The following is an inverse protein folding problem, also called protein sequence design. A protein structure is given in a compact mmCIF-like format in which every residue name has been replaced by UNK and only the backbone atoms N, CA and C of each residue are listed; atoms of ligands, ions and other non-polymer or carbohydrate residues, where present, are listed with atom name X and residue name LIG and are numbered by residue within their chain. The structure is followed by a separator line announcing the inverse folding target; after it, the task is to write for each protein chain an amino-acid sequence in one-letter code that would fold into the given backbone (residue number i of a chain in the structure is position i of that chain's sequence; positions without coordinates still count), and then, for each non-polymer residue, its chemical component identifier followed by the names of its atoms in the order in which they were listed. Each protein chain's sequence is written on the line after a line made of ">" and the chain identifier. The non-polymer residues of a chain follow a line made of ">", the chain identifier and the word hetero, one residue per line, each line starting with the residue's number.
data_IF_955953929530
#
_entry.id   IF_955953929530
#
_cell.length_a   1.000
_cell.length_b   1.000
_cell.length_c   1.000
_cell.angle_alpha   90.00
_cell.angle_beta   90.00
_cell.angle_gamma   90.00
#
_symmetry.space_group_name_H-M   'P 1'
#
loop_
_entity.id
_entity.type
_entity.pdbx_description
1 polymer ?
#
# COMPACT_ATOMS: atom_id res chain seq x y z
N UNK A 1 14.43 -1.24 87.73
CA UNK A 1 14.76 0.28 87.02
C UNK A 1 13.89 -0.39 85.46
N UNK A 2 12.85 0.03 85.08
CA UNK A 2 12.38 -0.36 84.23
C UNK A 2 12.56 0.38 82.74
N UNK A 3 12.66 -0.62 81.51
CA UNK A 3 13.34 -0.40 80.22
C UNK A 3 12.12 0.15 79.67
N UNK A 4 11.94 1.44 79.48
CA UNK A 4 10.68 1.86 79.24
C UNK A 4 10.69 2.03 77.46
N UNK A 5 11.79 1.58 77.01
CA UNK A 5 11.78 1.57 75.14
C UNK A 5 11.26 0.28 74.17
N UNK A 6 11.00 -0.89 76.08
CA UNK A 6 10.45 -2.00 75.09
C UNK A 6 9.03 -1.70 74.48
N UNK A 7 8.43 -2.48 73.45
CA UNK A 7 7.80 -2.62 72.83
C UNK A 7 7.20 -3.89 72.79
N UNK A 8 6.10 -4.59 72.60
CA UNK A 8 5.35 -6.18 72.68
C UNK A 8 4.23 -6.28 72.71
N UNK A 9 3.78 -7.61 72.66
CA UNK A 9 2.78 -8.41 73.44
C UNK A 9 1.80 -7.76 74.59
N UNK A 10 0.44 -8.06 74.56
CA UNK A 10 0.08 -7.45 75.92
C UNK A 10 0.05 -8.07 76.97
N UNK A 11 0.42 -9.39 76.44
CA UNK A 11 0.57 -9.90 77.71
C UNK A 11 1.73 -9.98 78.53
N UNK A 12 3.15 -9.30 77.73
CA UNK A 12 4.02 -9.36 78.40
C UNK A 12 3.73 -7.72 79.12
N UNK A 13 3.00 -7.09 79.59
CA UNK A 13 2.43 -5.78 80.72
C UNK A 13 3.86 -4.78 79.82
N UNK A 14 4.11 -4.81 78.39
CA UNK A 14 4.20 -3.57 77.89
C UNK A 14 3.87 -2.73 76.70
N UNK A 15 3.98 -1.75 76.50
CA UNK A 15 3.13 -1.07 75.37
C UNK A 15 3.06 -1.58 73.57
N UNK A 16 2.38 -1.89 73.68
CA UNK A 16 2.16 -2.20 71.65
C UNK A 16 3.41 -1.67 71.18
N UNK A 17 3.82 -2.10 69.84
CA UNK A 17 4.53 -1.63 69.30
C UNK A 17 4.06 -1.43 67.91
N UNK A 18 3.85 0.51 67.51
CA UNK A 18 3.33 1.01 66.61
C UNK A 18 4.22 0.21 65.21
N UNK A 19 2.78 -0.59 64.70
CA UNK A 19 2.89 -1.07 63.24
C UNK A 19 3.53 0.16 62.13
N UNK A 20 4.55 0.33 62.25
CA UNK A 20 5.10 1.31 60.80
C UNK A 20 4.99 0.89 59.67
N UNK A 21 5.20 -0.90 59.76
CA UNK A 21 4.39 -1.03 58.26
C UNK A 21 3.26 -1.31 57.66
N UNK A 22 2.00 -1.09 58.32
CA UNK A 22 0.78 -0.73 58.11
C UNK A 22 0.79 0.91 57.87
N UNK A 23 1.24 1.95 58.12
CA UNK A 23 1.66 3.09 57.75
C UNK A 23 2.09 3.27 56.68
N UNK A 24 3.28 2.49 56.44
CA UNK A 24 3.71 2.83 54.98
C UNK A 24 3.29 2.48 53.69
N UNK A 25 2.22 0.97 54.25
CA UNK A 25 1.22 0.25 52.98
C UNK A 25 0.52 1.22 52.95
N UNK A 26 -0.21 2.01 53.43
CA UNK A 26 -1.69 2.86 53.37
C UNK A 26 -0.62 4.22 52.43
N UNK A 27 0.05 4.65 52.79
CA UNK A 27 1.19 5.53 52.10
C UNK A 27 1.60 5.05 50.78
N UNK A 28 1.84 3.83 50.97
CA UNK A 28 2.41 3.50 49.32
C UNK A 28 0.93 3.32 48.56
N UNK A 29 -0.07 2.62 49.14
CA UNK A 29 -1.52 2.26 48.19
C UNK A 29 -1.77 4.19 48.00
N UNK A 30 -1.46 4.53 48.90
CA UNK A 30 -2.32 5.86 48.41
C UNK A 30 -2.02 7.26 47.47
N UNK A 31 -0.28 6.50 47.42
CA UNK A 31 0.69 7.11 46.29
C UNK A 31 0.21 6.10 44.81
N UNK A 32 0.36 4.82 45.16
CA UNK A 32 -0.61 4.36 43.88
C UNK A 32 -1.53 4.31 43.52
N UNK A 33 -2.61 4.87 43.78
CA UNK A 33 -4.06 5.30 43.72
C UNK A 33 -3.72 6.52 43.02
N UNK A 34 -3.03 7.57 43.42
CA UNK A 34 -2.87 8.87 43.34
C UNK A 34 -2.26 9.19 41.82
N UNK A 35 -1.27 8.31 41.66
CA UNK A 35 -0.37 8.39 40.56
C UNK A 35 -0.68 7.31 38.84
N UNK A 36 -1.27 6.35 39.29
CA UNK A 36 -1.50 5.09 38.92
C UNK A 36 -2.32 4.99 38.02
N UNK A 37 -4.28 5.42 38.66
CA UNK A 37 -5.05 5.57 38.47
C UNK A 37 -4.86 6.74 36.82
N UNK A 38 -4.44 7.99 37.40
CA UNK A 38 -4.48 9.02 36.30
C UNK A 38 -3.58 8.48 34.65
N UNK A 39 -2.48 8.35 35.15
CA UNK A 39 -1.94 7.59 33.91
C UNK A 39 -2.39 6.23 32.82
N UNK A 40 -3.51 5.20 33.63
CA UNK A 40 -4.10 4.29 32.94
C UNK A 40 -5.10 5.23 32.76
N UNK A 41 -5.47 5.83 33.18
CA UNK A 41 -7.20 6.84 32.62
C UNK A 41 -6.47 7.75 31.15
N UNK A 42 -5.41 8.27 31.15
CA UNK A 42 -4.97 8.96 30.29
C UNK A 42 -4.17 8.16 29.26
N UNK A 43 -4.56 6.79 29.17
CA UNK A 43 -3.27 5.93 28.45
C UNK A 43 -5.07 5.46 27.61
N UNK A 44 -6.09 5.04 28.09
CA UNK A 44 -7.33 4.93 28.01
C UNK A 44 -8.20 6.15 26.97
N UNK A 45 -8.18 7.56 27.42
CA UNK A 45 -7.63 8.62 26.48
C UNK A 45 -7.50 8.44 25.06
N UNK A 46 -6.44 8.22 25.14
CA UNK A 46 -5.31 8.26 23.74
C UNK A 46 -5.51 7.31 22.92
N UNK A 47 -5.93 6.22 23.26
CA UNK A 47 -6.61 4.90 23.07
C UNK A 47 -7.89 5.27 22.09
N UNK A 48 -9.00 5.63 22.69
CA UNK A 48 -9.95 5.82 22.37
C UNK A 48 -10.30 6.86 21.67
N UNK A 49 -9.09 8.36 21.51
CA UNK A 49 -8.90 9.09 20.48
C UNK A 49 -8.24 8.81 19.52
N UNK A 50 -7.44 7.50 19.37
CA UNK A 50 -6.99 7.16 18.58
C UNK A 50 -7.90 6.14 17.83
N UNK A 51 -8.76 5.84 18.41
CA UNK A 51 -10.06 4.61 17.86
C UNK A 51 -11.14 5.62 17.01
N UNK A 52 -11.30 6.57 18.01
CA UNK A 52 -12.19 7.83 17.35
C UNK A 52 -11.72 8.21 15.93
N UNK A 53 -10.18 8.92 16.34
CA UNK A 53 -9.26 9.05 14.54
C UNK A 53 -9.13 7.92 13.92
N UNK A 54 -9.39 7.05 14.17
CA UNK A 54 -9.59 5.37 13.14
C UNK A 54 -10.38 5.75 12.49
N UNK A 55 -11.81 5.69 13.17
CA UNK A 55 -13.20 5.54 12.82
C UNK A 55 -13.56 6.88 12.24
N UNK A 56 -13.11 8.31 12.31
CA UNK A 56 -13.72 9.21 11.63
C UNK A 56 -12.34 8.88 10.30
N UNK A 57 -11.71 9.00 10.40
CA UNK A 57 -10.72 8.72 9.03
C UNK A 57 -11.74 7.37 8.18
N UNK A 58 -11.82 6.56 8.65
CA UNK A 58 -12.62 5.30 8.14
C UNK A 58 -14.23 5.56 8.03
N UNK A 59 -14.57 6.84 8.72
CA UNK A 59 -16.06 7.31 8.69
C UNK A 59 -16.04 8.28 6.99
N UNK A 60 -14.96 8.78 7.02
CA UNK A 60 -14.99 9.43 5.46
C UNK A 60 -14.53 9.04 4.59
N UNK A 61 -14.23 7.74 4.84
CA UNK A 61 -14.42 6.25 3.29
C UNK A 61 -16.15 5.67 3.89
N UNK A 62 -17.08 6.56 4.33
CA UNK A 62 -17.99 6.04 4.50
C UNK A 62 -19.17 7.28 3.51
N UNK A 63 -18.27 7.25 2.16
CA UNK A 63 -19.35 7.72 1.14
C UNK A 63 -19.86 6.42 0.58
N UNK A 64 -21.05 6.34 1.11
CA UNK A 64 -22.46 5.09 0.62
C UNK A 64 -21.41 4.06 -0.02
N UNK A 65 -21.92 2.87 0.99
CA UNK A 65 -21.75 1.61 0.66
C UNK A 65 -23.13 1.42 -0.54
N UNK A 66 -23.11 2.11 -1.51
CA UNK A 66 -24.02 1.52 -2.23
C UNK A 66 -23.68 0.36 -2.88
N UNK A 67 -24.26 -0.56 -1.57
CA UNK A 67 -24.40 -2.43 -2.15
C UNK A 67 -25.33 -2.38 -3.29
N UNK A 68 -25.34 -1.39 -4.39
CA UNK A 68 -25.45 -1.82 -5.95
C UNK A 68 -24.75 -3.16 -6.27
N UNK A 69 -24.52 -4.37 -5.60
CA UNK A 69 -24.35 -5.18 -6.38
C UNK A 69 -23.63 -5.23 -7.46
N UNK A 70 -22.58 -4.58 -7.93
CA UNK A 70 -21.59 -4.32 -9.27
C UNK A 70 -22.49 -5.82 -9.52
N UNK A 71 -22.74 -6.02 -10.37
CA UNK A 71 -23.48 -7.23 -11.48
C UNK A 71 -22.02 -7.67 -12.01
N UNK A 72 -21.27 -8.83 -11.91
CA UNK A 72 -20.78 -9.64 -13.01
C UNK A 72 -21.41 -8.78 -14.04
N UNK A 73 -21.23 -7.77 -14.48
CA UNK A 73 -21.19 -6.94 -16.03
C UNK A 73 -20.19 -7.36 -16.79
N UNK A 74 -19.89 -8.78 -17.05
CA UNK A 74 -18.98 -9.35 -17.93
C UNK A 74 -17.85 -8.41 -18.44
N UNK A 75 -16.68 -8.28 -18.36
CA UNK A 75 -15.45 -7.05 -18.62
C UNK A 75 -16.08 -7.08 -20.09
N UNK A 76 -16.53 -5.84 -20.21
CA UNK A 76 -16.89 -5.22 -21.47
C UNK A 76 -15.39 -5.50 -22.89
N UNK A 77 -15.91 -6.24 -23.36
CA UNK A 77 -14.37 -6.86 -23.91
C UNK A 77 -14.61 -5.62 -25.08
N UNK A 78 -13.52 -4.91 -24.84
CA UNK A 78 -12.74 -3.86 -25.86
C UNK A 78 -12.71 -4.59 -27.09
N UNK A 79 -12.67 -4.39 -28.07
CA UNK A 79 -12.72 -4.68 -29.18
C UNK A 79 -11.32 -4.10 -29.83
N UNK A 80 -10.53 -4.89 -30.48
CA UNK A 80 -9.13 -3.80 -31.16
C UNK A 80 -9.69 -2.63 -32.25
N UNK A 81 -10.78 -2.98 -32.52
CA UNK A 81 -11.32 -1.58 -33.37
C UNK A 81 -11.85 -0.53 -32.49
N UNK A 82 -12.13 -0.57 -31.59
CA UNK A 82 -12.55 0.13 -30.02
C UNK A 82 -11.11 0.73 -29.97
N UNK A 83 -10.18 0.18 -29.72
CA UNK A 83 -8.91 0.49 -29.35
C UNK A 83 -8.08 1.02 -30.11
N UNK A 84 -8.48 1.03 -31.46
CA UNK A 84 -7.76 1.44 -32.71
C UNK A 84 -8.25 2.87 -32.71
N UNK A 85 -9.76 2.95 -33.03
CA UNK A 85 -10.18 3.91 -33.24
C UNK A 85 -9.82 5.18 -31.79
N UNK A 86 -10.25 4.80 -30.84
CA UNK A 86 -9.99 5.69 -29.82
C UNK A 86 -8.42 5.87 -29.57
N UNK A 87 -7.27 5.76 -29.81
CA UNK A 87 -6.36 5.96 -30.00
C UNK A 87 -5.80 6.56 -31.31
N UNK A 88 -6.84 6.78 -32.25
CA UNK A 88 -6.38 7.09 -33.43
C UNK A 88 -5.58 6.68 -34.36
N UNK A 89 -5.57 5.64 -34.35
CA UNK A 89 -4.52 4.46 -35.11
C UNK A 89 -3.34 4.42 -34.45
N UNK A 90 -3.43 4.03 -33.02
CA UNK A 90 -1.73 4.20 -32.02
C UNK A 90 -1.07 5.54 -32.44
N UNK A 91 -1.76 6.34 -32.47
CA UNK A 91 -0.86 7.55 -33.34
C UNK A 91 0.41 7.90 -32.35
N UNK A 92 1.26 8.18 -32.74
CA UNK A 92 2.79 8.50 -31.91
C UNK A 92 2.49 9.88 -30.98
N UNK A 93 1.28 11.06 -31.44
CA UNK A 93 0.86 11.41 -30.82
C UNK A 93 -0.09 11.81 -29.32
N UNK A 94 -0.43 10.13 -29.05
CA UNK A 94 -1.57 9.41 -28.17
C UNK A 94 -0.15 8.72 -27.36
N UNK A 95 1.02 8.77 -27.68
CA UNK A 95 2.56 7.66 -27.33
C UNK A 95 2.43 8.16 -25.99
N UNK A 96 2.16 7.63 -24.59
CA UNK A 96 2.94 8.21 -23.14
C UNK A 96 4.59 7.59 -22.91
N UNK A 97 4.11 6.59 -23.11
CA UNK A 97 5.63 5.75 -22.82
C UNK A 97 5.83 4.25 -23.67
N UNK A 98 7.29 4.06 -23.93
CA UNK A 98 7.37 2.69 -24.27
C UNK A 98 8.59 2.21 -23.78
N UNK A 99 8.05 0.81 -23.24
CA UNK A 99 9.09 -0.22 -22.14
C UNK A 99 9.71 -1.47 -22.68
N UNK A 100 9.91 -2.13 -22.15
CA UNK A 100 10.57 -3.58 -22.05
C UNK A 100 9.32 -4.23 -23.51
N UNK A 101 8.51 -4.32 -22.62
CA UNK A 101 7.40 -5.39 -24.15
C UNK A 101 6.20 -4.56 -24.17
N UNK A 102 6.45 -3.40 -24.41
CA UNK A 102 5.22 -2.96 -25.55
C UNK A 102 5.06 -0.92 -25.38
N UNK A 103 4.27 -0.61 -25.50
CA UNK A 103 3.94 0.83 -25.74
C UNK A 103 2.32 1.19 -24.92
N UNK A 104 2.83 2.22 -24.44
CA UNK A 104 1.37 2.30 -23.37
C UNK A 104 0.69 4.06 -24.65
N UNK A 105 -0.10 4.02 -25.07
CA UNK A 105 -1.11 4.84 -25.79
C UNK A 105 -1.73 5.50 -24.52
N UNK A 106 -2.32 7.22 -24.43
CA UNK A 106 -3.90 7.69 -24.43
C UNK A 106 -4.92 7.13 -25.61
N UNK A 107 -6.03 6.72 -25.02
CA UNK A 107 -7.08 6.55 -25.62
C UNK A 107 -8.34 7.02 -24.81
N UNK A 108 -9.23 7.05 -25.84
CA UNK A 108 -11.09 7.83 -25.58
C UNK A 108 -11.98 6.55 -25.63
N UNK A 109 -12.22 5.88 -24.59
CA UNK A 109 -13.57 4.66 -24.85
C UNK A 109 -14.69 5.78 -25.44
N UNK A 110 -15.77 4.82 -25.64
CA UNK A 110 -16.76 5.22 -26.76
C UNK A 110 -17.55 6.22 -25.63
N UNK A 111 -17.35 5.90 -24.23
CA UNK A 111 -18.45 6.56 -23.39
C UNK A 111 -17.74 7.62 -22.96
N UNK A 112 -16.55 8.39 -23.71
CA UNK A 112 -15.89 9.25 -23.22
C UNK A 112 -15.27 9.61 -22.18
N UNK A 113 -14.27 7.76 -21.49
CA UNK A 113 -13.49 8.03 -20.47
C UNK A 113 -12.21 7.93 -20.68
N UNK A 114 -10.99 8.02 -20.78
CA UNK A 114 -9.96 8.84 -20.99
C UNK A 114 -9.06 7.44 -20.44
N UNK A 115 -8.37 6.38 -21.07
CA UNK A 115 -8.04 5.31 -20.32
C UNK A 115 -6.12 5.42 -21.40
N UNK A 116 -5.64 4.23 -20.49
CA UNK A 116 -3.82 4.53 -21.41
C UNK A 116 -4.37 2.54 -21.30
N UNK A 117 -3.71 2.72 -22.68
CA UNK A 117 -3.89 1.01 -23.36
C UNK A 117 -2.29 0.78 -23.81
N UNK A 118 -1.79 -0.27 -22.60
CA UNK A 118 -0.47 -0.61 -22.79
C UNK A 118 -0.79 -1.68 -24.23
N UNK A 119 0.07 -2.03 -25.15
CA UNK A 119 -0.12 -2.77 -26.38
C UNK A 119 1.33 -3.57 -26.22
N UNK A 120 1.09 -4.33 -25.53
CA UNK A 120 2.64 -5.50 -25.99
C UNK A 120 2.77 -6.29 -27.47
N UNK A 121 4.36 -6.00 -27.70
CA UNK A 121 5.00 -6.36 -28.70
C UNK A 121 4.98 -7.44 -28.89
N UNK A 122 4.46 -8.67 -29.46
CA UNK A 122 4.62 -9.92 -29.24
C UNK A 122 6.00 -10.54 -30.46
N UNK A 123 6.29 -9.74 -31.10
CA UNK A 123 7.92 -9.99 -31.12
C UNK A 123 9.31 -9.91 -30.24
N UNK A 124 8.79 -9.35 -29.20
CA UNK A 124 9.74 -9.45 -27.81
C UNK A 124 9.57 -10.38 -27.12
N UNK A 125 10.43 -10.83 -27.31
CA UNK A 125 10.84 -12.36 -26.35
C UNK A 125 10.42 -11.67 -24.58
N UNK A 126 9.44 -12.42 -24.29
CA UNK A 126 9.10 -12.34 -23.04
C UNK A 126 7.67 -11.42 -22.63
N UNK A 127 7.41 -10.66 -24.13
CA UNK A 127 6.27 -9.96 -23.54
C UNK A 127 4.58 -11.13 -23.96
N UNK A 128 4.62 -11.62 -24.40
CA UNK A 128 3.21 -12.70 -24.14
C UNK A 128 3.55 -13.23 -22.56
N UNK A 129 3.98 -13.42 -22.30
CA UNK A 129 4.41 -14.00 -20.61
C UNK A 129 3.80 -12.93 -19.47
N UNK A 130 4.46 -11.67 -20.33
CA UNK A 130 4.57 -10.05 -19.40
C UNK A 130 3.14 -10.07 -19.19
N UNK A 131 2.23 -9.88 -20.40
CA UNK A 131 0.87 -10.17 -20.78
C UNK A 131 0.34 -10.83 -20.06
N UNK A 132 0.75 -12.03 -19.81
CA UNK A 132 -0.22 -13.38 -19.10
C UNK A 132 -0.03 -12.87 -17.74
N UNK A 133 1.21 -13.07 -17.25
CA UNK A 133 1.23 -12.42 -15.88
C UNK A 133 0.61 -11.24 -15.41
N UNK A 134 0.67 -10.41 -15.75
CA UNK A 134 0.05 -8.98 -15.83
C UNK A 134 -2.11 -8.69 -15.92
N UNK A 135 -2.21 -9.91 -16.36
CA UNK A 135 -3.77 -10.26 -16.42
C UNK A 135 -3.79 -10.83 -15.48
N UNK A 136 -2.86 -11.94 -14.93
CA UNK A 136 -3.41 -12.92 -13.57
C UNK A 136 -3.06 -12.17 -12.47
N UNK A 137 -2.21 -11.35 -12.58
CA UNK A 137 -2.15 -10.13 -10.82
C UNK A 137 -2.98 -9.31 -11.17
N UNK A 138 -3.40 -8.69 -12.02
CA UNK A 138 -4.87 -7.69 -12.34
C UNK A 138 -6.04 -7.81 -12.02
N UNK A 139 -5.67 -9.15 -12.51
CA UNK A 139 -7.59 -9.77 -12.21
C UNK A 139 -8.11 -9.77 -10.91
N UNK A 140 -6.93 -9.79 -10.27
CA UNK A 140 -7.12 -10.74 -8.27
C UNK A 140 -6.77 -9.24 -7.43
N UNK A 141 -6.32 -8.47 -7.84
CA UNK A 141 -5.83 -6.82 -7.36
C UNK A 141 -6.76 -6.14 -7.29
N UNK A 142 -7.23 -5.47 -5.98
CA UNK A 142 -7.99 -3.81 -6.29
C UNK A 142 -8.00 -3.17 -4.61
N UNK A 143 -7.13 -2.16 -4.73
CA UNK A 143 -6.61 -1.33 -3.61
C UNK A 143 -6.63 0.32 -4.82
N UNK A 144 -6.82 0.99 -3.89
CA UNK A 144 -6.74 2.95 -4.18
C UNK A 144 -6.14 3.02 -4.52
N UNK A 145 -4.75 2.33 -4.06
CA UNK A 145 -3.29 2.80 -4.41
C UNK A 145 -2.39 1.69 -5.42
N UNK A 146 -3.16 1.55 -6.35
CA UNK A 146 -3.19 0.29 -7.71
C UNK A 146 -3.65 0.96 -8.68
N UNK A 147 -3.07 1.12 -9.70
CA UNK A 147 -3.56 1.02 -11.44
C UNK A 147 -4.46 0.26 -11.60
N UNK A 148 -6.20 0.69 -11.70
CA UNK A 148 -7.12 -0.24 -12.00
C UNK A 148 -7.48 -0.61 -13.51
N UNK A 149 -6.92 -2.34 -13.46
CA UNK A 149 -7.20 -2.59 -14.90
C UNK A 149 -8.92 -2.50 -14.95
N UNK A 150 -9.61 -2.20 -16.56
CA UNK A 150 -10.66 -1.70 -17.15
C UNK A 150 -11.02 -3.52 -17.67
N UNK A 151 -10.18 -3.11 -18.89
CA UNK A 151 -10.41 -4.20 -19.52
C UNK A 151 -9.29 -4.91 -20.36
N UNK A 152 -9.34 -6.09 -20.95
CA UNK A 152 -8.12 -6.79 -21.95
C UNK A 152 -8.81 -6.99 -23.05
N UNK A 153 -7.83 -6.72 -24.35
CA UNK A 153 -8.10 -6.85 -25.35
C UNK A 153 -6.67 -8.15 -25.94
N UNK A 154 -7.41 -9.47 -26.20
CA UNK A 154 -6.80 -10.93 -26.56
C UNK A 154 -6.92 -11.25 -27.67
N UNK A 155 -6.72 -11.09 -28.57
CA UNK A 155 -6.46 -12.00 -30.36
C UNK A 155 -5.09 -12.53 -30.51
N UNK A 156 -5.37 -13.39 -31.46
CA UNK A 156 -3.96 -14.42 -31.84
C UNK A 156 -2.77 -13.21 -31.82
N UNK A 157 -2.80 -12.38 -32.56
CA UNK A 157 -1.70 -11.63 -33.16
C UNK A 157 -1.32 -10.21 -31.92
N UNK A 158 -3.18 -10.12 -31.10
CA UNK A 158 -3.07 -8.45 -30.48
C UNK A 158 -3.12 -8.98 -28.88
N UNK A 159 -2.42 -8.17 -28.43
CA UNK A 159 -2.59 -8.28 -27.09
C UNK A 159 -2.60 -6.55 -26.30
N UNK A 160 -3.52 -5.99 -25.62
CA UNK A 160 -3.03 -5.28 -24.65
C UNK A 160 -4.34 -5.10 -23.36
N UNK A 161 -3.95 -4.03 -22.71
CA UNK A 161 -4.18 -4.14 -21.48
C UNK A 161 -4.67 -2.56 -21.29
N UNK A 162 -5.73 -2.23 -21.08
CA UNK A 162 -6.49 -1.07 -20.77
C UNK A 162 -7.36 -0.73 -19.16
N UNK A 163 -6.22 0.69 -18.86
CA UNK A 163 -5.93 0.78 -17.77
C UNK A 163 -6.54 2.51 -17.60
N UNK A 164 -6.88 2.35 -16.20
CA UNK A 164 -7.31 3.63 -15.52
C UNK A 164 -6.08 4.57 -16.12
N UNK A 165 -6.74 6.12 -16.97
CA UNK A 165 -5.71 7.02 -16.98
C UNK A 165 -5.35 7.96 -15.86
N UNK A 166 -3.94 8.26 -15.89
CA UNK A 166 -2.93 8.74 -14.54
C UNK A 166 -2.54 10.30 -15.22
N UNK A 167 -3.78 11.48 -15.18
CA UNK A 167 -2.84 12.63 -15.77
C UNK A 167 -1.80 13.28 -15.45
N UNK A 168 -1.63 13.13 -14.74
CA UNK A 168 -0.02 13.53 -13.96
C UNK A 168 0.72 12.77 -14.27
N UNK A 169 0.96 11.83 -14.87
CA UNK A 169 1.57 11.00 -15.29
C UNK A 169 2.27 10.51 -14.12
N UNK A 170 3.82 9.86 -14.65
CA UNK A 170 4.78 8.48 -13.72
C UNK A 170 5.36 9.72 -12.30
N UNK A 171 5.86 9.23 -11.23
CA UNK A 171 6.85 9.92 -10.24
C UNK A 171 7.85 10.58 -10.83
N UNK A 172 8.21 9.47 -11.95
CA UNK A 172 9.67 9.90 -12.36
C UNK A 172 9.80 11.22 -13.12
N UNK A 173 8.78 11.70 -13.84
CA UNK A 173 8.56 13.04 -14.61
C UNK A 173 9.16 14.15 -13.06
N UNK A 174 8.13 13.62 -12.16
CA UNK A 174 8.03 14.57 -11.30
C UNK A 174 9.44 14.96 -10.50
N UNK A 175 10.09 13.97 -10.01
CA UNK A 175 11.28 14.09 -9.09
C UNK A 175 12.51 14.25 -10.32
N UNK A 176 12.33 14.49 -12.02
CA UNK A 176 13.86 14.42 -13.13
C UNK A 176 13.22 15.67 -13.87
N UNK A 177 12.03 16.23 -13.87
CA UNK A 177 11.89 17.42 -15.03
C UNK A 177 12.36 18.34 -13.81
N UNK A 178 12.40 19.44 -15.04
CA UNK A 178 12.98 20.71 -14.75
C UNK A 178 11.78 21.81 -14.21
N UNK A 179 10.55 21.29 -14.64
CA UNK A 179 9.38 22.09 -14.78
C UNK A 179 8.66 21.35 -13.63
N UNK A 180 9.04 20.12 -12.58
CA UNK A 180 7.85 19.26 -12.10
C UNK A 180 8.50 19.77 -10.53
N UNK A 181 7.65 20.16 -9.66
CA UNK A 181 8.46 20.26 -7.87
C UNK A 181 6.94 19.75 -7.10
N UNK A 182 8.02 18.32 -6.33
CA UNK A 182 6.86 18.02 -5.22
C UNK A 182 7.69 18.56 -3.79
N UNK A 183 6.71 19.14 -3.10
CA UNK A 183 6.60 19.83 -1.91
C UNK A 183 6.97 18.72 -0.93
N UNK A 184 7.39 18.63 0.47
CA UNK A 184 7.82 17.80 1.44
C UNK A 184 6.57 17.17 1.91
N UNK A 185 5.66 17.51 1.77
CA UNK A 185 4.05 17.06 2.77
C UNK A 185 3.49 16.08 1.22
N UNK A 186 3.45 16.21 -0.15
CA UNK A 186 3.29 15.84 -1.33
C UNK A 186 4.53 13.94 -1.57
N UNK A 187 5.55 14.42 -1.29
CA UNK A 187 6.74 13.50 -0.89
C UNK A 187 6.22 12.03 -0.13
N UNK A 188 5.71 12.88 1.36
CA UNK A 188 5.71 12.04 2.34
C UNK A 188 4.11 10.83 1.98
N UNK A 189 3.24 12.08 1.66
CA UNK A 189 1.93 11.33 1.06
C UNK A 189 2.09 10.22 -0.37
N UNK A 190 3.20 10.22 -1.29
CA UNK A 190 3.36 9.43 -2.22
C UNK A 190 3.85 7.79 -1.37
N UNK A 191 4.93 8.67 -0.61
CA UNK A 191 5.48 7.51 0.16
C UNK A 191 4.72 6.43 0.87
N UNK A 192 3.56 6.89 1.64
CA UNK A 192 2.70 6.49 2.52
C UNK A 192 1.90 5.42 1.17
N UNK A 193 1.45 6.06 0.41
CA UNK A 193 0.37 5.67 -0.81
C UNK A 193 1.16 4.70 -1.73
N UNK A 194 2.21 4.89 -1.76
CA UNK A 194 3.30 3.26 -2.32
C UNK A 194 3.54 2.20 -0.96
N UNK A 195 3.40 2.43 0.32
CA UNK A 195 3.61 1.70 1.29
C UNK A 195 2.36 1.00 1.21
N UNK A 196 0.94 1.83 0.79
CA UNK A 196 -0.24 0.65 1.01
C UNK A 196 -0.26 -0.11 0.46
N UNK A 197 0.34 0.08 -1.01
CA UNK A 197 -0.05 -0.52 -2.10
C UNK A 197 1.19 -1.68 -2.13
N UNK A 198 2.26 -1.96 -1.17
CA UNK A 198 2.40 -2.68 -1.26
C UNK A 198 2.48 -3.56 -0.13
N UNK A 199 1.96 -3.31 1.14
CA UNK A 199 1.57 -3.96 2.38
C UNK A 199 0.39 -4.61 1.83
N UNK A 200 -0.29 -4.12 0.68
CA UNK A 200 -1.82 -5.14 0.45
C UNK A 200 -1.12 -6.35 -0.47
N UNK A 201 -0.25 -5.45 -1.33
CA UNK A 201 0.17 -6.90 -2.42
C UNK A 201 1.35 -8.13 -1.72
N UNK A 202 1.99 -7.85 -0.56
CA UNK A 202 2.39 -8.79 0.53
C UNK A 202 1.85 -9.60 1.32
N UNK A 203 1.04 -8.66 2.10
CA UNK A 203 0.24 -9.17 3.03
C UNK A 203 -1.57 -9.32 2.86
N UNK A 204 -2.21 -8.78 1.71
CA UNK A 204 -3.48 -8.63 1.55
C UNK A 204 -3.80 -9.80 0.95
N UNK A 205 -3.17 -10.86 0.62
CA UNK A 205 -3.75 -12.21 -0.07
C UNK A 205 -3.27 -13.27 0.27
N UNK A 206 -3.81 -14.65 0.14
CA UNK A 206 -3.03 -15.86 0.75
C UNK A 206 -1.36 -15.90 -0.19
N UNK A 207 -1.33 -15.58 -1.30
CA UNK A 207 -0.33 -16.03 -2.43
C UNK A 207 0.36 -14.43 -2.38
N UNK A 208 1.49 -14.18 -1.69
CA UNK A 208 2.31 -12.58 -1.73
C UNK A 208 2.02 -12.73 -3.15
N UNK A 209 2.30 -11.21 -3.85
CA UNK A 209 2.63 -10.63 -5.00
C UNK A 209 3.67 -9.95 -4.74
N UNK A 210 5.00 -10.10 -5.16
CA UNK A 210 6.29 -9.50 -5.49
C UNK A 210 5.91 -8.42 -6.42
N UNK A 211 6.08 -7.22 -6.94
CA UNK A 211 5.71 -6.62 -8.09
C UNK A 211 7.19 -6.83 -8.93
N UNK A 212 8.38 -6.98 -8.15
CA UNK A 212 9.48 -7.41 -9.05
C UNK A 212 9.98 -5.63 -10.05
N UNK A 213 9.35 -4.94 -10.33
CA UNK A 213 10.20 -3.53 -11.12
C UNK A 213 9.35 -2.29 -10.34
N UNK A 214 9.39 -2.10 -8.63
CA UNK A 214 9.00 -0.88 -8.49
C UNK A 214 10.11 0.39 -8.63
N UNK A 215 9.56 1.68 -9.36
CA UNK A 215 10.47 2.25 -9.49
C UNK A 215 9.74 3.97 -10.05
N UNK A 216 10.31 5.13 -9.88
CA UNK A 216 9.33 6.23 -10.09
C UNK A 216 8.51 5.76 -11.59
N UNK A 217 9.30 5.60 -12.31
CA UNK A 217 8.54 5.51 -13.72
C UNK A 217 7.40 4.70 -13.36
N UNK A 218 7.01 3.96 -12.05
CA UNK A 218 5.91 2.84 -12.51
C UNK A 218 4.73 3.71 -11.49
N UNK A 219 5.51 4.42 -10.53
CA UNK A 219 4.60 4.69 -9.69
C UNK A 219 3.82 6.13 -10.81
N UNK A 220 2.22 5.77 -10.70
CA UNK A 220 1.91 7.12 -11.31
C UNK A 220 0.84 7.70 -10.44
N UNK A 221 0.71 9.26 -10.61
CA UNK A 221 -0.07 9.92 -10.09
C UNK A 221 -1.47 10.08 -11.00
N UNK A 222 -2.69 10.60 -9.82
CA UNK A 222 -4.31 10.69 -10.59
C UNK A 222 -3.75 12.35 -10.15
N UNK A 223 -5.40 12.58 -10.69
CA UNK A 223 -5.57 14.16 -10.71
C UNK A 223 -5.67 14.48 -10.05
N UNK A 224 -5.61 14.13 -8.31
CA UNK A 224 -5.24 14.35 -6.83
C UNK A 224 -4.36 14.11 -6.25
N UNK A 225 -3.21 13.77 -6.78
CA UNK A 225 -1.82 13.53 -6.51
C UNK A 225 -1.64 12.45 -5.71
N UNK A 226 -2.72 11.56 -5.69
CA UNK A 226 -2.33 10.18 -4.58
C UNK A 226 -1.84 9.40 -5.72
N UNK A 227 -0.92 8.53 -5.22
CA UNK A 227 0.51 7.45 -6.06
C UNK A 227 -0.69 6.46 -6.12
N UNK A 228 -0.44 6.03 -6.95
CA UNK A 228 -1.04 4.43 -8.08
C UNK A 228 -0.02 3.37 -8.12
N UNK A 229 0.57 2.54 -7.95
CA UNK A 229 1.64 1.26 -8.65
C UNK A 229 0.86 0.35 -9.68
N UNK A 230 1.79 0.73 -10.38
CA UNK A 230 1.17 -0.17 -11.74
C UNK A 230 2.59 -0.82 -12.57
N UNK A 231 1.90 -1.61 -13.84
CA UNK A 231 3.32 -2.04 -14.28
C UNK A 231 3.77 -3.63 -13.38
N UNK A 232 2.54 -4.58 -14.14
CA UNK A 232 3.21 -5.74 -13.25
C UNK A 232 3.81 -6.96 -14.03
N UNK A 233 4.32 -6.56 -15.41
CA UNK A 233 4.89 -7.79 -16.35
C UNK A 233 5.73 -8.10 -15.90
N UNK A 234 6.61 -8.15 -14.81
CA UNK A 234 7.54 -9.16 -14.07
C UNK A 234 7.11 -9.53 -12.76
N UNK A 235 5.98 -9.45 -12.36
CA UNK A 235 5.72 -9.31 -10.67
C UNK A 235 5.55 -11.12 -10.86
N UNK A 236 5.34 -12.12 -9.23
CA UNK A 236 5.69 -12.86 -9.08
C UNK A 236 4.29 -13.35 -8.19
N UNK A 237 3.74 -14.28 -8.18
CA UNK A 237 3.24 -14.45 -6.74
C UNK A 237 4.11 -16.04 -6.29
N UNK A 238 4.31 -15.74 -4.80
CA UNK A 238 4.91 -16.78 -4.20
C UNK A 238 3.99 -17.55 -3.72
N UNK A 239 4.06 -19.22 -4.17
CA UNK A 239 3.31 -20.12 -3.39
C UNK A 239 4.29 -20.71 -2.36
N UNK A 240 3.87 -21.58 -1.62
CA UNK A 240 4.44 -22.31 -0.37
C UNK A 240 5.96 -22.82 -0.50
N UNK A 241 6.44 -22.98 -2.08
CA UNK A 241 7.27 -24.01 -2.60
C UNK A 241 8.48 -22.58 -2.82
N UNK A 242 8.05 -21.55 -3.39
CA UNK A 242 8.99 -20.76 -4.14
C UNK A 242 9.89 -19.51 -3.02
N UNK A 243 9.76 -19.82 -1.80
CA UNK A 243 10.36 -18.73 -0.92
C UNK A 243 11.71 -18.25 -1.56
N UNK A 244 12.53 -19.06 -2.12
CA UNK A 244 13.55 -18.39 -2.47
C UNK A 244 14.15 -19.40 -4.00
N UNK A 245 13.24 -19.19 -4.71
CA UNK A 245 13.73 -18.86 -6.45
C UNK A 245 14.42 -17.97 -6.91
N UNK A 246 15.83 -18.11 -7.09
CA UNK A 246 16.23 -17.10 -7.85
C UNK A 246 15.71 -16.83 -9.22
N UNK A 247 15.39 -15.33 -9.77
CA UNK A 247 14.79 -15.05 -10.89
C UNK A 247 15.78 -14.28 -11.68
N UNK A 248 15.67 -14.86 -12.85
CA UNK A 248 16.39 -14.45 -14.10
C UNK A 248 16.08 -12.85 -14.06
N UNK A 249 16.99 -12.05 -14.00
CA UNK A 249 17.74 -10.48 -13.75
C UNK A 249 16.40 -9.49 -15.12
N UNK A 250 15.23 -9.52 -14.47
CA UNK A 250 13.89 -9.31 -15.10
C UNK A 250 13.77 -7.70 -14.73
N UNK A 251 14.70 -7.25 -13.38
CA UNK A 251 14.00 -5.71 -13.00
C UNK A 251 15.11 -4.82 -13.54
N UNK A 252 14.75 -3.78 -13.23
CA UNK A 252 15.80 -2.34 -13.57
C UNK A 252 16.98 -1.66 -12.30
N UNK A 253 18.06 -1.91 -13.03
CA UNK A 253 19.75 -1.52 -12.70
C UNK A 253 19.20 -0.50 -11.94
N UNK A 254 19.64 -0.85 -10.04
CA UNK A 254 19.90 0.75 -9.70
C UNK A 254 18.45 0.02 -8.74
N UNK A 255 17.07 -0.86 -8.66
CA UNK A 255 16.22 -0.88 -7.94
C UNK A 255 16.39 -2.50 -7.44
N UNK A 256 16.98 -3.05 -7.78
CA UNK A 256 17.34 -4.31 -7.37
C UNK A 256 17.72 -4.50 -6.37
N UNK A 257 17.33 -5.37 -5.13
CA UNK A 257 17.71 -5.56 -3.81
C UNK A 257 19.10 -6.41 -4.20
N UNK A 258 20.16 -6.00 -3.17
CA UNK A 258 22.30 -6.82 -3.19
C UNK A 258 21.94 -8.22 -2.72
N UNK A 259 20.94 -8.71 -2.15
CA UNK A 259 21.16 -10.50 -2.10
C UNK A 259 20.08 -10.94 -1.38
N UNK A 260 19.11 -10.50 -0.59
CA UNK A 260 18.47 -11.20 0.01
C UNK A 260 16.85 -10.24 0.16
N UNK A 261 15.77 -10.88 -0.30
CA UNK A 261 14.48 -10.69 -0.48
C UNK A 261 13.60 -9.83 0.35
N UNK A 262 13.84 -9.00 1.55
CA UNK A 262 13.00 -8.16 2.28
C UNK A 262 13.30 -7.13 2.95
N UNK A 263 13.87 -5.83 2.03
CA UNK A 263 13.83 -4.65 2.35
C UNK A 263 13.70 -3.90 0.64
N UNK A 264 12.98 -3.45 0.60
CA UNK A 264 12.47 -2.90 -0.78
C UNK A 264 12.19 -1.56 -0.43
N UNK A 265 12.35 -0.77 1.14
CA UNK A 265 11.71 0.87 1.29
C UNK A 265 13.01 1.46 1.01
N UNK A 266 14.45 1.57 0.72
CA UNK A 266 15.29 2.40 1.18
C UNK A 266 16.19 2.64 -0.91
N UNK A 267 15.10 2.06 -1.86
CA UNK A 267 15.77 2.39 -3.06
C UNK A 267 14.93 3.04 -3.82
N UNK A 268 13.67 3.30 -3.34
CA UNK A 268 12.91 4.02 -4.39
C UNK A 268 12.65 5.73 -3.81
N UNK A 269 13.27 6.17 -3.11
CA UNK A 269 13.27 7.56 -2.24
C UNK A 269 14.61 8.21 -2.05
#
# INVERSE_FOLDING_TARGET
>A
MKNYALCGSPRLQVSPCKNKIHRKFKKTALHALRYVLPTFASIIIVIAVIIVYKKKQRGNTNLAIVEDLIPVEKWRRISYNQLLEGTNGFSENNLLGSGSFGSVYKGILLDGTNVAIKVFNLQRDGAFRSFEIECEVMSNIFHRNLVKVISCCSTIDFKALVLEFMPNGSLEKWLYSYNYFLDILQRINIMMDVASALEYLHLGHPTPIIHCDLKPSNVLLDKDMVAHVGDFGISKLLGEEDSMKQTMTLATIGYMAPGDVLLLFFSIF
#
